data_IF_764765727271
#
_entry.id   IF_764765727271
#
_cell.length_a   1.000
_cell.length_b   1.000
_cell.length_c   1.000
_cell.angle_alpha   90.00
_cell.angle_beta   90.00
_cell.angle_gamma   90.00
#
_symmetry.space_group_name_H-M   'P 1'
#
loop_
_entity.id
_entity.type
_entity.pdbx_description
1 polymer ?
#
# COMPACT_ATOMS: atom_id res chain seq x y z
N UNK A 1 0.03 19.98 14.42
CA UNK A 1 -0.08 19.91 12.75
C UNK A 1 0.05 18.59 12.82
N UNK A 2 -0.61 17.98 11.93
CA UNK A 2 -0.04 16.72 11.42
C UNK A 2 1.02 16.05 10.98
N UNK A 3 2.21 16.05 10.92
CA UNK A 3 3.18 15.76 9.82
C UNK A 3 2.66 14.85 9.23
N UNK A 4 3.68 14.91 8.21
CA UNK A 4 3.87 13.95 7.03
C UNK A 4 3.68 12.34 7.05
N UNK A 5 4.63 12.29 8.50
CA UNK A 5 4.63 10.80 8.80
C UNK A 5 3.68 10.31 9.57
N UNK A 6 2.53 10.96 10.13
CA UNK A 6 1.57 11.26 10.82
C UNK A 6 0.45 10.95 9.76
N UNK A 7 0.67 11.31 8.43
CA UNK A 7 -0.51 11.31 7.70
C UNK A 7 -0.08 9.94 6.54
N UNK A 8 0.93 9.60 7.06
CA UNK A 8 1.65 8.21 6.24
C UNK A 8 1.45 6.93 6.98
N UNK A 9 0.94 6.71 8.52
CA UNK A 9 1.12 5.84 9.41
C UNK A 9 -0.39 5.43 9.24
N UNK A 10 -1.68 6.67 9.34
CA UNK A 10 -2.86 6.65 9.48
C UNK A 10 -3.52 6.36 7.63
N UNK A 11 -2.88 6.46 7.27
CA UNK A 11 -2.95 5.82 5.51
C UNK A 11 -3.09 4.51 5.68
N UNK A 12 -1.46 3.98 6.23
CA UNK A 12 -1.15 2.77 6.45
C UNK A 12 -2.17 2.33 7.07
N UNK A 13 -2.52 2.74 7.96
CA UNK A 13 -3.57 1.80 9.07
C UNK A 13 -5.57 1.72 8.21
N UNK A 14 -5.50 2.96 7.80
CA UNK A 14 -6.75 2.15 6.95
C UNK A 14 -6.56 1.81 5.38
N UNK A 15 -5.15 1.27 5.31
CA UNK A 15 -5.15 0.67 3.86
C UNK A 15 -5.19 1.67 2.86
N UNK A 16 -5.14 2.84 2.62
CA UNK A 16 -5.89 3.99 1.54
C UNK A 16 -4.41 4.08 0.71
N UNK A 17 -4.44 3.38 -0.51
CA UNK A 17 -3.54 3.29 -1.52
C UNK A 17 -4.01 4.53 -1.98
N UNK A 18 -4.70 5.33 -2.26
CA UNK A 18 -4.87 6.91 -2.79
C UNK A 18 -3.71 7.89 -2.18
N UNK A 19 -4.10 7.50 -0.99
CA UNK A 19 -3.59 8.98 0.04
C UNK A 19 -1.97 8.32 0.30
N UNK A 20 -1.29 6.88 0.51
CA UNK A 20 -0.25 6.54 0.39
C UNK A 20 0.54 6.84 -1.06
N UNK A 21 -0.25 6.99 -1.81
CA UNK A 21 0.37 7.08 -3.96
C UNK A 21 0.66 8.51 -3.77
N UNK A 22 -0.24 9.74 -2.68
CA UNK A 22 -0.16 11.03 -2.86
C UNK A 22 0.90 11.30 -2.19
N UNK A 23 1.22 10.81 -0.62
CA UNK A 23 2.25 11.35 0.16
C UNK A 23 3.58 11.18 -0.08
N UNK A 24 3.98 9.64 -1.26
CA UNK A 24 5.11 8.79 -1.80
C UNK A 24 5.24 10.00 -2.88
N UNK A 25 4.34 10.84 -3.48
CA UNK A 25 4.57 11.73 -4.97
C UNK A 25 5.00 12.45 -3.95
N UNK A 26 4.69 13.16 -3.22
CA UNK A 26 4.65 14.41 -2.52
C UNK A 26 5.78 13.91 -1.36
N UNK A 27 6.73 13.23 -1.21
CA UNK A 27 7.88 13.47 -0.24
C UNK A 27 8.58 14.39 -0.13
N UNK A 28 8.58 14.78 1.27
CA UNK A 28 8.94 15.74 1.95
C UNK A 28 10.99 16.06 1.71
N UNK A 29 10.84 17.23 1.54
CA UNK A 29 12.82 17.24 1.01
C UNK A 29 13.88 17.63 2.57
N UNK A 30 11.96 18.24 3.59
CA UNK A 30 12.79 18.37 5.14
C UNK A 30 12.58 17.49 6.12
N UNK A 31 12.63 16.31 5.62
CA UNK A 31 12.40 15.32 6.66
C UNK A 31 13.65 15.47 7.89
N UNK A 32 13.28 15.04 8.93
CA UNK A 32 14.76 14.93 10.04
C UNK A 32 15.44 13.82 9.65
N UNK A 33 16.45 14.02 10.01
CA UNK A 33 17.58 12.86 9.46
C UNK A 33 17.03 11.35 10.39
N UNK A 34 16.93 12.01 11.74
CA UNK A 34 16.44 10.80 12.56
C UNK A 34 15.09 9.75 12.64
N UNK A 35 14.32 11.12 11.52
CA UNK A 35 12.83 10.03 11.02
C UNK A 35 13.01 9.63 9.60
N UNK A 36 14.45 10.10 9.28
CA UNK A 36 14.49 8.87 7.70
C UNK A 36 14.71 7.31 7.85
N UNK A 37 14.61 6.73 9.26
CA UNK A 37 14.72 5.61 9.47
C UNK A 37 13.39 5.28 9.46
N UNK A 38 12.57 5.48 10.09
CA UNK A 38 11.02 5.14 10.41
C UNK A 38 10.25 5.74 9.05
N UNK A 39 10.61 6.58 8.41
CA UNK A 39 9.97 6.66 7.00
C UNK A 39 10.63 5.47 5.94
N UNK A 40 11.90 5.24 5.90
CA UNK A 40 11.94 3.59 5.10
C UNK A 40 11.29 2.66 5.76
N UNK A 41 11.15 2.41 6.74
CA UNK A 41 10.21 1.47 7.76
C UNK A 41 8.92 1.19 7.35
N UNK A 42 8.15 2.64 7.04
CA UNK A 42 6.98 2.74 6.51
C UNK A 42 6.17 2.32 5.03
N UNK A 43 7.99 2.68 4.27
CA UNK A 43 7.50 2.80 3.09
C UNK A 43 7.36 1.42 2.71
N UNK A 44 8.48 0.57 3.13
CA UNK A 44 8.71 -0.89 2.67
C UNK A 44 7.34 -1.63 3.40
N UNK A 45 7.06 -1.28 4.31
CA UNK A 45 5.74 -1.97 4.92
C UNK A 45 4.21 -1.20 3.82
N UNK A 46 4.68 -0.44 3.60
CA UNK A 46 3.33 0.38 2.57
C UNK A 46 3.61 -0.76 0.65
N UNK A 47 5.18 -0.48 0.43
CA UNK A 47 4.99 -1.79 -0.73
C UNK A 47 4.71 -3.50 -0.39
N UNK A 48 5.00 -3.79 0.63
CA UNK A 48 4.50 -5.47 1.03
C UNK A 48 2.88 -5.30 1.42
N UNK A 49 2.09 -3.83 1.98
CA UNK A 49 0.73 -4.12 1.45
C UNK A 49 0.24 -4.48 0.28
N UNK A 50 0.54 -3.80 -0.48
CA UNK A 50 0.69 -3.31 -1.66
C UNK A 50 0.55 -4.74 -2.83
N UNK A 51 1.89 -5.31 -2.46
CA UNK A 51 1.82 -6.53 -3.32
C UNK A 51 1.06 -7.58 -2.69
N UNK A 52 0.75 -7.47 -1.36
CA UNK A 52 0.03 -8.72 -0.66
C UNK A 52 -1.64 -8.54 -1.03
N UNK A 53 -2.11 -7.30 -1.52
CA UNK A 53 -3.22 -6.59 -2.19
C UNK A 53 -3.42 -7.09 -3.38
N UNK A 54 -2.49 -7.23 -4.37
CA UNK A 54 -2.16 -7.47 -5.38
C UNK A 54 -2.31 -9.11 -5.63
N UNK A 55 -1.82 -9.90 -4.61
CA UNK A 55 -1.74 -11.20 -4.76
C UNK A 55 -3.20 -12.05 -4.30
N UNK A 56 -3.56 -11.29 -3.88
CA UNK A 56 -5.09 -11.33 -3.19
C UNK A 56 -6.00 -11.12 -4.45
N UNK A 57 -6.05 -10.52 -5.35
CA UNK A 57 -6.63 -9.80 -6.50
C UNK A 57 -6.19 -10.77 -7.86
N UNK A 58 -4.99 -11.54 -7.63
CA UNK A 58 -5.10 -12.45 -8.31
C UNK A 58 -5.37 -14.22 -8.21
N UNK A 59 -5.31 -13.92 -6.82
CA UNK A 59 -6.10 -15.24 -6.79
C UNK A 59 -7.60 -15.19 -7.25
N UNK A 60 -8.71 -14.16 -7.01
CA UNK A 60 -9.83 -14.17 -6.62
C UNK A 60 -9.70 -14.25 -8.48
N UNK A 61 -9.19 -13.61 -9.76
CA UNK A 61 -8.86 -13.79 -10.82
C UNK A 61 -9.20 -15.14 -11.41
N UNK A 62 -8.21 -16.08 -10.90
CA UNK A 62 -7.72 -17.43 -10.96
C UNK A 62 -9.19 -18.03 -10.27
N UNK A 63 -9.80 -17.93 -9.48
CA UNK A 63 -10.74 -18.75 -9.18
C UNK A 63 -12.34 -18.38 -10.01
N UNK A 64 -12.16 -16.69 -10.49
CA UNK A 64 -13.64 -16.85 -11.50
C UNK A 64 -13.23 -17.19 -12.59
N UNK A 65 -11.87 -17.25 -13.15
CA UNK A 65 -11.35 -18.23 -14.25
C UNK A 65 -11.65 -19.84 -14.86
N UNK A 66 -11.65 -20.28 -13.47
CA UNK A 66 -12.13 -21.83 -13.11
C UNK A 66 -13.45 -21.90 -13.28
N UNK A 67 -14.22 -21.24 -12.31
CA UNK A 67 -15.34 -21.30 -12.13
C UNK A 67 -15.86 -20.95 -13.51
N UNK A 68 -15.73 -20.44 -14.40
CA UNK A 68 -16.33 -19.96 -15.61
C UNK A 68 -16.05 -21.17 -16.67
N UNK A 69 -14.71 -22.38 -16.41
CA UNK A 69 -14.37 -23.06 -17.46
C UNK A 69 -15.17 -24.22 -16.92
N UNK A 70 -16.02 -24.28 -15.29
CA UNK A 70 -17.09 -25.25 -15.10
C UNK A 70 -18.05 -25.16 -15.82
N UNK A 71 -18.83 -23.89 -15.70
CA UNK A 71 -19.94 -23.76 -16.15
C UNK A 71 -20.04 -23.40 -18.38
N UNK A 72 -19.04 -23.92 -18.35
CA UNK A 72 -18.95 -24.11 -20.41
C UNK A 72 -19.01 -25.34 -20.32
N UNK A 73 -19.47 -26.87 -19.82
CA UNK A 73 -19.54 -28.16 -19.63
C UNK A 73 -20.97 -28.06 -19.74
#
# INVERSE_FOLDING_TARGET
MKTWLDKFKLALIEENVNILEELISNFPNDIEKEKLSEAKALIEEAIKLISDKKDAVAMEIHKFKRALEYTKA
#
